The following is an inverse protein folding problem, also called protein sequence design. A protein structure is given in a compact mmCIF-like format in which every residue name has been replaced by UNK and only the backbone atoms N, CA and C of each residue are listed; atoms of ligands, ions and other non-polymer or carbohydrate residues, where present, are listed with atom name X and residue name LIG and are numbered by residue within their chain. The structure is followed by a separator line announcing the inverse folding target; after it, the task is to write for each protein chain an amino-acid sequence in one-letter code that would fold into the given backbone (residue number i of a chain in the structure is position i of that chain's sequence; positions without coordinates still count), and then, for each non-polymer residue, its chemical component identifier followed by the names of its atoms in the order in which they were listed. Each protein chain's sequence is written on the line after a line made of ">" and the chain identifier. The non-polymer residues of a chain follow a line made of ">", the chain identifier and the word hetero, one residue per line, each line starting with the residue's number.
data_IF_920687744451
#
_entry.id   IF_920687744451
#
_cell.length_a   1.000
_cell.length_b   1.000
_cell.length_c   1.000
_cell.angle_alpha   90.00
_cell.angle_beta   90.00
_cell.angle_gamma   90.00
#
_symmetry.space_group_name_H-M   'P 1'
#
loop_
_entity.id
_entity.type
_entity.pdbx_description
1 polymer ?
#
# COMPACT_ATOMS: atom_id res chain seq x y z
N UNK A 1 0.40 -4.21 19.48
CA UNK A 1 -0.39 -4.62 18.00
C UNK A 1 -1.96 -5.61 18.30
N UNK A 2 -2.91 -4.48 17.96
CA UNK A 2 -3.86 -5.10 18.46
C UNK A 2 -4.35 -6.25 17.31
N UNK A 3 -4.40 -7.27 17.66
CA UNK A 3 -5.00 -8.41 16.35
C UNK A 3 -6.38 -8.23 16.34
N UNK A 4 -6.75 -7.90 15.01
CA UNK A 4 -8.02 -8.10 14.19
C UNK A 4 -8.59 -9.08 14.11
N UNK A 5 -10.15 -9.36 14.81
CA UNK A 5 -10.53 -10.59 14.68
C UNK A 5 -11.23 -10.66 13.20
N UNK A 6 -12.05 -12.02 13.28
CA UNK A 6 -12.34 -11.99 11.82
C UNK A 6 -13.57 -11.19 11.44
N UNK A 7 -14.38 -10.54 12.18
CA UNK A 7 -15.70 -10.06 11.61
C UNK A 7 -14.93 -8.34 11.61
N UNK A 8 -14.09 -7.93 12.14
CA UNK A 8 -13.36 -6.57 11.67
C UNK A 8 -12.79 -7.00 10.39
N UNK A 9 -11.65 -7.65 10.03
CA UNK A 9 -10.94 -7.92 8.68
C UNK A 9 -12.21 -8.07 7.83
N UNK A 10 -13.13 -8.96 8.11
CA UNK A 10 -14.57 -8.68 7.08
C UNK A 10 -14.82 -7.36 6.66
N UNK A 11 -15.42 -6.69 7.76
CA UNK A 11 -15.60 -5.03 7.35
C UNK A 11 -14.91 -4.37 6.99
N UNK A 12 -13.42 -4.37 7.41
CA UNK A 12 -12.84 -3.87 6.63
C UNK A 12 -12.41 -4.14 5.40
N UNK A 13 -12.34 -5.22 4.49
CA UNK A 13 -12.43 -5.76 3.42
C UNK A 13 -13.97 -5.30 2.99
N UNK A 14 -14.94 -5.46 3.37
CA UNK A 14 -15.80 -4.98 2.43
C UNK A 14 -16.08 -3.18 2.23
N UNK A 15 -15.69 -2.51 3.11
CA UNK A 15 -15.15 -0.95 3.58
C UNK A 15 -14.50 -0.49 2.13
N UNK A 16 -13.29 -1.76 2.05
CA UNK A 16 -12.45 -1.19 0.88
C UNK A 16 -12.96 -1.85 -0.56
N UNK A 17 -13.78 -2.35 -1.02
CA UNK A 17 -14.26 -2.82 -2.19
C UNK A 17 -15.54 -1.96 -2.03
N UNK A 18 -16.42 -1.29 -1.29
CA UNK A 18 -17.34 -0.25 -1.45
C UNK A 18 -16.35 1.17 -1.67
N UNK A 19 -15.58 1.57 -0.84
CA UNK A 19 -14.39 2.46 -1.43
C UNK A 19 -14.60 2.15 -3.07
N UNK A 20 -14.01 1.07 -3.23
CA UNK A 20 -13.24 0.97 -4.87
C UNK A 20 -14.54 0.74 -5.68
N UNK A 21 -15.73 0.21 -5.34
CA UNK A 21 -16.76 0.25 -6.08
C UNK A 21 -17.45 1.86 -6.57
N UNK A 22 -17.73 2.59 -5.73
CA UNK A 22 -17.58 3.99 -6.12
C UNK A 22 -16.88 4.71 -6.97
N UNK A 23 -15.37 4.30 -6.86
CA UNK A 23 -14.51 4.92 -8.04
C UNK A 23 -14.72 4.53 -9.48
N UNK A 24 -15.77 3.31 -9.62
CA UNK A 24 -15.96 2.67 -10.63
C UNK A 24 -14.99 1.44 -11.17
N UNK A 25 -13.95 0.95 -9.56
CA UNK A 25 -13.26 -0.23 -9.63
C UNK A 25 -13.82 -1.39 -9.07
N UNK A 26 -14.17 -2.25 -9.68
CA UNK A 26 -15.25 -3.70 -9.61
C UNK A 26 -14.46 -4.71 -9.36
N UNK A 27 -13.08 -4.98 -9.90
CA UNK A 27 -12.21 -5.46 -9.41
C UNK A 27 -10.72 -5.19 -8.76
N UNK A 28 -10.92 -5.22 -7.64
CA UNK A 28 -9.55 -4.98 -6.66
C UNK A 28 -8.68 -5.55 -6.39
N UNK A 29 -8.81 -6.92 -6.44
CA UNK A 29 -7.76 -8.36 -5.97
C UNK A 29 -7.97 -8.22 -4.74
N UNK A 30 -8.76 -8.09 -4.09
CA UNK A 30 -8.44 -8.09 -2.48
C UNK A 30 -9.87 -9.31 -2.26
N UNK A 31 -9.27 -10.56 -1.52
CA UNK A 31 -10.19 -11.77 -1.35
C UNK A 31 -9.73 -12.28 0.28
N UNK A 32 -10.61 -12.60 0.80
CA UNK A 32 -10.27 -13.57 1.93
C UNK A 32 -10.16 -14.81 1.92
N UNK A 33 -9.48 -15.00 2.14
CA UNK A 33 -8.94 -16.92 2.42
C UNK A 33 -10.28 -17.98 3.29
N UNK A 34 -10.45 -18.86 3.50
CA UNK A 34 -10.77 -19.85 4.26
C UNK A 34 -10.84 -19.48 5.94
N UNK A 35 -9.52 -19.08 5.86
CA UNK A 35 -9.31 -19.01 7.56
C UNK A 35 -8.77 -17.24 8.07
N UNK A 36 -10.23 -16.90 7.42
CA UNK A 36 -10.06 -15.35 7.41
C UNK A 36 -9.01 -14.13 7.67
N UNK A 37 -8.09 -14.83 6.78
CA UNK A 37 -6.60 -13.63 6.38
C UNK A 37 -7.12 -13.32 4.83
N UNK A 38 -6.80 -11.75 4.83
CA UNK A 38 -6.88 -10.98 3.73
C UNK A 38 -6.02 -11.52 2.99
N UNK A 39 -6.08 -11.92 1.77
CA UNK A 39 -5.13 -12.04 0.41
C UNK A 39 -5.11 -11.09 -0.22
N UNK A 40 -4.47 -10.10 -0.20
CA UNK A 40 -3.96 -9.51 -1.83
C UNK A 40 -3.54 -10.48 -3.02
N UNK A 41 -4.56 -10.36 -4.39
CA UNK A 41 -4.20 -10.92 -5.16
C UNK A 41 -2.69 -10.33 -5.95
N UNK A 42 -1.42 -11.25 -5.53
CA UNK A 42 -0.17 -10.99 -6.21
C UNK A 42 -0.04 -10.41 -7.62
N UNK A 43 -0.98 -11.60 -8.61
CA UNK A 43 -0.60 -10.78 -9.70
C UNK A 43 -1.92 -9.49 -10.29
N UNK A 44 -2.99 -9.18 -9.19
CA UNK A 44 -4.17 -8.01 -9.84
C UNK A 44 -3.05 -6.57 -9.42
N UNK A 45 -2.54 -6.10 -10.36
CA UNK A 45 -1.98 -4.76 -10.59
C UNK A 45 -3.00 -3.63 -10.68
N UNK A 46 -3.23 -2.97 -9.78
CA UNK A 46 -4.49 -1.43 -10.02
C UNK A 46 -3.41 -1.37 -10.95
N UNK A 47 -3.86 -0.96 -12.51
CA UNK A 47 -2.92 0.21 -13.27
C UNK A 47 -4.12 0.97 -13.40
N UNK A 48 -4.50 1.82 -12.58
CA UNK A 48 -5.42 3.13 -12.92
C UNK A 48 -4.66 3.28 -13.95
N UNK A 49 -5.77 3.95 -15.22
CA UNK A 49 -5.92 4.07 -16.34
C UNK A 49 -5.03 5.60 -15.90
N UNK A 50 -4.28 6.77 -16.52
CA UNK A 50 -3.98 8.08 -16.40
C UNK A 50 -5.17 8.77 -15.92
N UNK A 51 -6.32 8.66 -16.28
CA UNK A 51 -7.47 9.49 -16.15
C UNK A 51 -8.43 9.02 -15.23
N UNK A 52 -8.60 8.02 -14.30
CA UNK A 52 -8.83 7.43 -13.19
C UNK A 52 -8.31 8.22 -11.81
N UNK A 53 -9.56 8.81 -11.29
CA UNK A 53 -8.86 9.04 -9.59
C UNK A 53 -9.51 7.86 -8.87
N UNK A 54 -7.70 7.79 -8.44
CA UNK A 54 -8.07 6.89 -7.21
C UNK A 54 -8.38 7.33 -5.66
N UNK A 55 -9.12 6.16 -5.34
CA UNK A 55 -9.28 6.36 -3.97
C UNK A 55 -8.15 6.65 -2.89
N UNK A 56 -8.76 7.40 -1.63
CA UNK A 56 -7.59 8.05 -0.84
C UNK A 56 -7.60 7.32 0.33
N UNK A 57 -6.89 7.81 1.54
CA UNK A 57 -7.33 7.17 2.89
C UNK A 57 -8.72 8.53 3.29
N UNK A 58 -8.95 9.05 3.07
CA UNK A 58 -10.07 9.65 3.46
C UNK A 58 -11.60 9.31 3.22
N UNK A 59 -11.24 8.60 1.68
CA UNK A 59 -12.07 7.58 1.10
C UNK A 59 -12.25 6.59 1.77
N UNK A 60 -11.59 5.79 2.12
CA UNK A 60 -11.40 4.75 2.90
C UNK A 60 -12.10 4.75 4.22
N UNK A 61 -11.56 5.82 5.03
CA UNK A 61 -12.20 6.26 6.78
C UNK A 61 -13.70 6.44 6.35
N UNK A 62 -14.13 7.01 5.24
CA UNK A 62 -15.61 7.37 5.15
C UNK A 62 -16.20 6.24 4.81
N UNK A 63 -15.65 5.44 3.99
CA UNK A 63 -16.51 3.73 3.95
C UNK A 63 -16.41 3.00 5.17
N UNK A 64 -15.04 2.96 6.31
CA UNK A 64 -15.40 1.89 7.21
C UNK A 64 -16.11 2.87 8.05
N UNK A 65 -16.56 3.87 8.29
CA UNK A 65 -17.75 4.78 9.40
C UNK A 65 -18.77 4.41 9.12
N UNK A 66 -19.23 3.65 7.61
CA UNK A 66 -20.82 3.75 7.20
C UNK A 66 -20.93 1.65 7.60
N UNK A 67 -19.95 0.74 8.39
CA UNK A 67 -19.84 -0.04 8.65
C UNK A 67 -19.44 -0.50 10.11
N UNK A 68 -20.55 -0.55 10.92
CA UNK A 68 -20.17 -0.70 12.29
C UNK A 68 -19.21 -1.70 12.95
N UNK A 69 -18.58 -2.38 12.62
CA UNK A 69 -17.32 -3.54 12.31
C UNK A 69 -16.44 -2.99 12.54
N UNK A 70 -16.32 -1.84 11.53
CA UNK A 70 -15.39 -1.16 11.13
C UNK A 70 -15.13 0.49 11.64
N UNK A 71 -16.30 0.71 11.80
CA UNK A 71 -16.20 2.03 12.31
C UNK A 71 -15.04 2.59 13.79
N UNK A 72 -15.21 1.61 14.59
CA UNK A 72 -14.26 1.45 15.77
C UNK A 72 -12.77 1.75 15.46
N UNK A 73 -12.57 0.93 14.31
CA UNK A 73 -11.28 0.48 13.71
C UNK A 73 -11.01 2.47 12.98
N UNK A 74 -11.86 2.54 12.69
CA UNK A 74 -11.73 4.04 11.54
C UNK A 74 -10.92 4.83 12.51
N UNK A 75 -11.44 4.82 13.79
CA UNK A 75 -10.32 6.07 14.13
C UNK A 75 -8.89 5.29 14.38
N UNK A 76 -8.65 5.03 14.40
CA UNK A 76 -7.06 4.35 14.26
C UNK A 76 -6.45 5.18 12.40
N UNK A 77 -7.00 5.13 11.55
CA UNK A 77 -6.78 5.99 10.12
C UNK A 77 -7.00 7.17 10.88
N UNK A 78 -7.51 7.53 11.74
CA UNK A 78 -7.40 9.49 12.01
C UNK A 78 -6.02 9.96 11.90
N UNK A 79 -5.23 9.35 12.44
CA UNK A 79 -4.25 10.47 12.14
C UNK A 79 -3.28 10.34 10.80
N UNK A 80 -3.47 9.58 10.16
CA UNK A 80 -3.32 9.31 8.58
C UNK A 80 -4.64 10.17 7.81
N UNK A 81 -5.38 10.70 7.99
CA UNK A 81 -7.01 11.09 7.36
C UNK A 81 -6.60 12.64 7.82
N UNK A 82 -6.74 13.42 8.82
CA UNK A 82 -6.67 14.82 9.00
C UNK A 82 -5.52 14.71 10.31
N UNK A 83 -5.07 13.77 10.78
CA UNK A 83 -3.89 14.11 12.13
C UNK A 83 -2.51 14.48 11.12
N UNK A 84 -1.41 14.78 11.94
CA UNK A 84 0.52 15.02 11.64
C UNK A 84 1.04 13.74 10.66
N UNK A 85 0.10 12.55 10.54
CA UNK A 85 0.67 12.12 9.36
C UNK A 85 -0.28 12.24 8.11
N UNK A 86 -0.99 12.97 7.55
CA UNK A 86 -1.81 13.09 6.40
C UNK A 86 -1.03 13.35 5.61
N UNK A 87 -0.15 13.13 5.38
CA UNK A 87 1.10 13.46 4.64
C UNK A 87 0.62 12.08 3.60
N UNK A 88 0.15 11.20 4.04
CA UNK A 88 0.18 9.57 2.72
C UNK A 88 -1.09 9.75 2.40
N UNK A 89 -1.86 11.18 2.72
CA UNK A 89 -4.11 11.40 2.50
C UNK A 89 -3.63 12.10 1.12
N UNK A 90 -3.26 11.46 -0.21
CA UNK A 90 -3.94 12.49 -1.14
C UNK A 90 -3.41 11.51 -2.53
N UNK A 91 -4.02 11.96 -3.46
CA UNK A 91 -3.49 11.45 -4.77
C UNK A 91 -1.83 11.21 -5.14
N UNK A 92 -1.64 9.73 -5.82
CA UNK A 92 -0.28 10.00 -6.01
C UNK A 92 0.54 10.41 -7.44
N UNK A 93 0.99 12.07 -6.80
CA UNK A 93 1.93 12.44 -7.51
C UNK A 93 3.30 12.12 -8.17
N UNK A 94 3.70 11.16 -7.88
CA UNK A 94 5.52 10.65 -8.09
C UNK A 94 5.23 9.97 -9.60
N UNK A 95 5.91 10.67 -10.84
CA UNK A 95 6.30 10.01 -11.89
C UNK A 95 7.88 9.27 -11.67
N UNK A 96 7.18 7.89 -12.29
CA UNK A 96 8.54 6.72 -12.28
C UNK A 96 8.62 6.80 -14.09
N UNK A 97 8.54 7.90 -14.57
CA UNK A 97 8.96 7.34 -16.45
C UNK A 97 10.53 7.80 -16.59
N UNK A 98 11.56 7.96 -16.10
CA UNK A 98 12.66 8.89 -15.44
C UNK A 98 13.24 7.54 -15.63
N UNK A 99 14.34 7.66 -15.91
CA UNK A 99 15.36 6.63 -16.15
C UNK A 99 16.12 6.61 -14.73
N UNK A 100 16.36 7.35 -13.94
CA UNK A 100 16.33 7.79 -12.67
C UNK A 100 15.78 8.08 -11.71
N UNK A 101 15.03 8.16 -10.23
CA UNK A 101 14.54 8.61 -9.78
C UNK A 101 15.04 7.98 -8.53
N UNK A 102 15.23 9.08 -7.28
CA UNK A 102 15.14 9.27 -6.07
C UNK A 102 14.15 9.51 -4.61
N UNK A 103 13.70 8.63 -4.12
CA UNK A 103 12.96 9.41 -3.29
C UNK A 103 13.39 9.91 -2.00
N UNK A 104 13.36 11.19 -1.39
CA UNK A 104 13.93 11.47 -0.67
C UNK A 104 13.48 11.71 0.78
N UNK A 105 13.25 10.98 1.98
CA UNK A 105 12.42 10.79 3.14
C UNK A 105 13.49 10.85 4.59
N UNK A 106 14.45 12.01 4.28
CA UNK A 106 15.21 12.79 5.10
C UNK A 106 14.68 13.56 5.65
N UNK A 107 13.55 14.18 5.70
CA UNK A 107 13.05 15.58 5.81
C UNK A 107 11.66 14.78 7.00
N UNK A 108 11.62 13.37 6.83
CA UNK A 108 9.83 13.03 7.74
C UNK A 108 10.23 12.73 8.92
N UNK A 109 9.48 12.64 10.03
CA UNK A 109 9.66 12.65 11.03
C UNK A 109 10.08 11.10 11.22
N UNK A 110 10.78 10.29 12.56
CA UNK A 110 11.48 9.11 12.17
C UNK A 110 10.21 8.19 12.75
N UNK A 111 8.99 8.22 13.13
CA UNK A 111 8.07 7.44 13.06
C UNK A 111 7.19 7.16 11.81
N UNK A 112 7.38 7.98 10.94
CA UNK A 112 6.92 7.76 9.67
C UNK A 112 7.81 7.42 8.55
N UNK A 113 8.80 7.47 9.01
CA UNK A 113 10.05 6.78 7.87
C UNK A 113 9.97 5.44 7.42
N UNK A 114 9.51 4.00 8.26
CA UNK A 114 9.13 3.09 8.07
C UNK A 114 8.15 2.61 7.16
N UNK A 115 6.90 3.81 7.42
CA UNK A 115 5.51 3.88 6.57
C UNK A 115 6.05 4.20 5.28
N UNK A 116 6.55 5.41 5.02
CA UNK A 116 7.40 5.68 3.77
C UNK A 116 8.40 5.09 3.41
N UNK A 117 9.35 4.26 3.59
CA UNK A 117 9.69 3.32 2.91
C UNK A 117 9.37 2.32 2.51
N UNK A 118 8.13 1.88 2.96
CA UNK A 118 7.46 0.70 2.67
C UNK A 118 6.40 0.95 1.50
N UNK A 119 5.78 2.30 1.79
CA UNK A 119 5.01 2.66 0.33
C UNK A 119 5.57 3.20 -0.75
N UNK A 120 6.99 3.46 -0.91
CA UNK A 120 8.43 3.81 -2.05
C UNK A 120 8.54 2.51 -2.38
N UNK A 121 8.54 1.31 -2.08
CA UNK A 121 9.28 0.56 -2.30
C UNK A 121 8.10 -0.30 -2.70
N UNK A 122 6.61 -0.57 -2.42
CA UNK A 122 5.76 -1.17 -2.59
C UNK A 122 5.43 -0.44 -4.78
N UNK A 123 5.31 0.85 -4.19
CA UNK A 123 4.88 1.88 -5.52
C UNK A 123 5.85 1.46 -6.37
N UNK A 124 7.07 1.55 -5.90
CA UNK A 124 8.56 0.94 -7.43
C UNK A 124 7.98 -0.51 -7.51
N UNK A 125 7.57 -1.16 -6.57
CA UNK A 125 7.65 -2.72 -7.01
C UNK A 125 6.46 -3.25 -7.80
N UNK A 126 5.29 -2.26 -7.55
CA UNK A 126 4.07 -2.60 -8.65
C UNK A 126 4.41 -2.04 -9.92
N UNK A 127 5.06 -0.72 -9.97
CA UNK A 127 5.36 -0.43 -11.45
C UNK A 127 6.72 -1.47 -12.23
N UNK A 128 7.35 -2.13 -11.63
CA UNK A 128 8.21 -3.31 -11.87
C UNK A 128 7.36 -4.45 -12.74
N UNK A 129 6.71 -4.89 -11.53
CA UNK A 129 6.10 -5.81 -12.08
C UNK A 129 4.88 -5.65 -13.25
N UNK A 130 4.20 -4.25 -13.36
CA UNK A 130 3.41 -3.71 -14.40
C UNK A 130 3.74 -3.42 -15.58
N UNK A 131 5.12 -3.64 -15.95
CA UNK A 131 5.85 -2.78 -16.72
C UNK A 131 6.82 -3.58 -17.74
N UNK A 132 7.68 -2.47 -18.37
CA UNK A 132 8.33 -3.54 -19.65
C UNK A 132 9.44 -4.50 -18.96
N UNK A 133 9.66 -5.44 -19.69
CA UNK A 133 11.27 -6.50 -19.08
C UNK A 133 12.34 -5.45 -19.19
N UNK A 134 12.46 -3.77 -18.87
CA UNK A 134 13.53 -3.33 -18.95
C UNK A 134 14.35 -3.77 -17.52
N UNK A 135 15.76 -3.90 -17.49
CA UNK A 135 16.50 -3.84 -16.19
C UNK A 135 16.42 -2.67 -15.32
N UNK A 136 16.13 -2.97 -13.84
CA UNK A 136 16.17 -1.96 -13.51
C UNK A 136 16.91 -2.44 -12.12
N UNK A 137 17.73 -1.36 -11.26
CA UNK A 137 18.12 -1.56 -9.81
C UNK A 137 17.35 -0.82 -9.14
N UNK A 138 16.83 -1.16 -7.90
CA UNK A 138 16.82 -0.80 -6.74
C UNK A 138 17.30 -0.82 -5.39
N UNK A 139 18.38 0.90 -4.83
CA UNK A 139 18.53 0.87 -3.91
C UNK A 139 18.17 1.21 -2.71
N UNK A 140 17.72 0.37 -1.95
CA UNK A 140 17.48 1.05 -0.43
C UNK A 140 18.43 1.20 0.60
N UNK A 141 18.62 2.68 0.62
CA UNK A 141 19.53 3.01 1.54
C UNK A 141 18.88 2.50 3.29
N UNK A 142 19.54 2.58 4.42
CA UNK A 142 19.28 2.37 5.39
C UNK A 142 17.97 1.12 5.50
N UNK A 143 18.30 -0.04 4.81
CA UNK A 143 17.20 -0.90 4.71
C UNK A 143 16.63 -1.45 6.07
N UNK A 144 18.11 -1.33 7.03
CA UNK A 144 17.52 -2.32 8.05
C UNK A 144 16.51 -1.70 8.97
N UNK A 145 16.26 -0.37 8.69
CA UNK A 145 14.81 0.35 9.34
C UNK A 145 13.94 -0.46 9.06
N UNK A 146 13.14 -0.99 7.79
CA UNK A 146 12.42 -1.56 7.35
C UNK A 146 12.26 -3.29 8.15
N UNK A 147 13.10 -3.76 8.64
CA UNK A 147 13.45 -5.06 9.14
C UNK A 147 12.92 -4.96 11.02
N UNK A 148 12.71 -3.63 11.19
CA UNK A 148 11.87 -3.16 12.66
C UNK A 148 10.45 -3.36 12.63
N UNK A 149 10.05 -3.87 11.20
CA UNK A 149 8.56 -4.07 11.49
C UNK A 149 8.49 -5.30 10.68
N UNK A 150 7.42 -6.25 11.13
CA UNK A 150 7.25 -7.70 10.71
C UNK A 150 7.07 -7.38 8.97
N UNK A 151 5.91 -6.62 8.88
CA UNK A 151 5.33 -6.61 7.38
C UNK A 151 6.18 -6.20 6.69
N UNK A 152 6.78 -4.78 6.74
CA UNK A 152 7.82 -4.23 5.93
C UNK A 152 9.16 -5.27 5.60
N UNK A 153 9.30 -5.89 6.71
CA UNK A 153 10.60 -6.86 6.51
C UNK A 153 10.64 -8.10 5.98
N UNK A 154 9.29 -8.76 5.83
CA UNK A 154 8.96 -9.91 5.23
C UNK A 154 8.98 -9.30 3.77
N UNK A 155 7.88 -8.41 3.93
CA UNK A 155 7.82 -7.56 2.09
C UNK A 155 9.36 -7.03 1.56
N UNK A 156 9.77 -6.34 1.95
CA UNK A 156 11.21 -6.33 1.41
C UNK A 156 12.14 -7.73 1.09
N UNK A 157 12.23 -8.67 2.36
CA UNK A 157 12.45 -9.85 1.81
C UNK A 157 11.81 -11.05 0.99
N UNK A 158 10.67 -10.27 0.14
CA UNK A 158 9.60 -11.20 -1.04
C UNK A 158 10.53 -9.96 -2.15
N UNK A 159 10.54 -9.07 -1.97
CA UNK A 159 11.21 -8.41 -3.48
C UNK A 159 12.15 -8.44 -3.51
N UNK A 160 13.08 -8.53 -2.33
CA UNK A 160 15.12 -9.36 -2.85
C UNK A 160 14.83 -10.55 -3.46
N UNK A 161 13.96 -11.39 -2.98
CA UNK A 161 13.92 -12.85 -3.60
C UNK A 161 12.99 -13.27 -4.91
N UNK A 162 12.53 -12.04 -5.59
CA UNK A 162 11.74 -12.47 -6.70
C UNK A 162 11.50 -11.10 -7.60
N UNK A 163 12.95 -10.05 -6.86
CA UNK A 163 13.26 -9.15 -8.05
C UNK A 163 13.91 -9.35 -8.86
N UNK A 164 14.43 -10.46 -9.19
CA UNK A 164 15.05 -10.81 -10.82
C UNK A 164 14.33 -11.82 -11.60
N UNK A 165 13.12 -12.06 -10.86
CA UNK A 165 12.12 -12.59 -12.23
C UNK A 165 11.47 -11.75 -13.22
N UNK A 166 11.70 -10.37 -12.43
CA UNK A 166 11.28 -9.04 -13.17
C UNK A 166 12.42 -8.83 -13.80
N UNK A 167 13.34 -9.01 -14.22
CA UNK A 167 14.60 -8.06 -14.42
C UNK A 167 15.08 -7.17 -13.38
N UNK A 168 14.81 -7.21 -12.34
CA UNK A 168 15.28 -6.19 -11.63
C UNK A 168 16.52 -7.05 -9.93
N UNK A 169 17.50 -6.01 -9.86
CA UNK A 169 18.28 -6.15 -8.37
C UNK A 169 17.73 -5.01 -7.19
N UNK A 170 18.18 -5.72 -5.75
CA UNK A 170 17.67 -5.27 -4.98
C UNK A 170 18.98 -4.69 -4.39
#
# INVERSE_FOLDING_TARGET
>A
DKKLNSNEKRAILLSIQRMYERFGITDNGFKMNAEDELLIDEEFIMVGSSTQKMPTLSDLDSSMREIKESSEIAKELEPFVSGVMNLFNGETNVDLNNDFVVFGIKDLEQSMTDIAMFICLEYIWNKIKSGDKKRRLIVVDEAWIMLKNESSGRFLEKVAKTARKFNAGL
#
